data_IF_430320979230
#
_entry.id   IF_430320979230
#
_cell.length_a   1.000
_cell.length_b   1.000
_cell.length_c   1.000
_cell.angle_alpha   90.00
_cell.angle_beta   90.00
_cell.angle_gamma   90.00
#
_symmetry.space_group_name_H-M   'P 1'
#
loop_
_entity.id
_entity.type
_entity.pdbx_description
1 polymer ?
#
# COMPACT_ATOMS: atom_id res chain seq x y z
N UNK A 1 22.39 5.95 -2.45
CA UNK A 1 20.98 5.65 -3.03
C UNK A 1 20.32 4.41 -2.48
N UNK A 2 20.20 4.09 -0.88
CA UNK A 2 19.50 3.14 -0.96
C UNK A 2 17.62 3.98 -0.99
N UNK A 3 17.23 2.62 -1.61
CA UNK A 3 15.69 2.74 -2.05
C UNK A 3 14.96 3.35 -1.06
N UNK A 4 14.66 4.17 -0.22
CA UNK A 4 13.80 4.68 0.88
C UNK A 4 12.49 4.46 0.89
N UNK A 5 11.94 3.45 -0.45
CA UNK A 5 10.72 3.08 -0.37
C UNK A 5 10.78 1.62 0.26
N UNK A 6 9.35 1.56 1.24
CA UNK A 6 9.51 0.26 2.39
C UNK A 6 7.70 -0.01 2.21
N UNK A 7 8.28 -1.65 1.83
CA UNK A 7 6.60 -2.07 1.52
C UNK A 7 5.85 -2.38 2.99
N UNK A 8 4.87 -1.79 2.81
CA UNK A 8 3.97 -1.67 3.93
C UNK A 8 2.65 -2.95 4.19
N UNK A 9 2.10 -3.50 3.31
CA UNK A 9 0.86 -3.71 2.62
C UNK A 9 0.72 -4.40 1.59
N UNK A 10 0.37 -5.70 1.22
CA UNK A 10 0.26 -6.30 0.03
C UNK A 10 -1.52 -6.72 0.19
N UNK A 11 -1.49 -6.66 -1.29
CA UNK A 11 -3.14 -7.23 -1.26
C UNK A 11 -2.85 -8.12 -2.75
N UNK A 12 -4.32 -9.27 -3.02
CA UNK A 12 -4.30 -9.39 -4.45
C UNK A 12 -5.78 -8.47 -4.82
N UNK A 13 -6.46 -7.67 -4.15
CA UNK A 13 -7.53 -6.91 -4.41
C UNK A 13 -7.21 -5.16 -4.20
N UNK A 14 -7.50 -5.36 -6.47
CA UNK A 14 -6.83 -3.70 -6.84
C UNK A 14 -7.73 -2.75 -6.18
N UNK A 15 -9.10 -3.09 -6.35
CA UNK A 15 -9.65 -1.85 -5.00
C UNK A 15 -9.03 -1.32 -3.62
N UNK A 16 -8.92 -2.80 -3.15
CA UNK A 16 -8.27 -2.61 -1.67
C UNK A 16 -6.96 -1.65 -1.38
N UNK A 17 -6.00 -1.94 -3.07
CA UNK A 17 -4.96 -0.97 -2.82
C UNK A 17 -5.33 -0.01 -2.86
N UNK A 18 -6.06 0.70 -3.93
CA UNK A 18 -6.88 2.01 -4.23
C UNK A 18 -7.29 2.71 -2.73
N UNK A 19 -8.03 1.89 -2.19
CA UNK A 19 -8.81 2.52 -1.19
C UNK A 19 -7.59 2.92 0.00
N UNK A 20 -6.45 1.75 0.69
CA UNK A 20 -5.73 1.96 1.39
C UNK A 20 -4.64 3.36 0.80
N UNK A 21 -4.37 3.57 -0.30
CA UNK A 21 -4.14 4.65 -1.02
C UNK A 21 -3.99 6.02 -0.68
N UNK A 22 -5.85 5.99 -1.28
CA UNK A 22 -7.16 7.14 -0.79
C UNK A 22 -6.60 7.74 0.57
N UNK A 23 -6.99 6.87 1.85
CA UNK A 23 -7.32 6.70 3.38
C UNK A 23 -5.41 7.48 3.64
N UNK A 24 -4.38 6.85 2.97
CA UNK A 24 -2.84 7.18 3.80
C UNK A 24 -3.01 8.82 2.62
N UNK A 25 -3.54 9.44 1.60
CA UNK A 25 -3.38 10.21 1.00
C UNK A 25 -4.30 11.28 1.97
N UNK A 26 -5.27 11.08 2.46
CA UNK A 26 -6.01 11.82 3.54
C UNK A 26 -5.24 12.42 4.92
N UNK A 27 -4.33 11.38 4.92
CA UNK A 27 -3.21 11.69 6.18
C UNK A 27 -1.82 12.25 5.88
N UNK A 28 -1.76 12.83 4.54
CA UNK A 28 -0.48 13.16 3.80
C UNK A 28 0.76 11.97 3.45
N UNK A 29 0.57 10.87 3.56
CA UNK A 29 0.93 10.00 3.47
C UNK A 29 1.16 9.58 1.94
N UNK A 30 2.21 10.17 1.18
CA UNK A 30 2.62 9.41 -0.18
C UNK A 30 2.59 8.12 -0.02
N UNK A 31 1.95 7.10 -0.73
CA UNK A 31 2.47 5.69 -1.22
C UNK A 31 2.11 5.30 -2.70
N UNK A 32 3.41 4.67 -3.21
CA UNK A 32 3.21 3.52 -4.38
C UNK A 32 2.70 2.40 -4.37
N UNK A 33 1.83 2.38 -5.07
CA UNK A 33 1.45 1.03 -5.60
C UNK A 33 1.94 0.24 -6.64
N UNK A 34 2.14 -1.26 -6.43
CA UNK A 34 3.10 -2.07 -7.63
C UNK A 34 2.45 -2.94 -8.24
N UNK A 35 1.51 -2.74 -8.90
CA UNK A 35 0.50 -4.22 -9.36
C UNK A 35 1.67 -4.90 -10.10
N UNK A 36 1.65 -6.40 -9.34
CA UNK A 36 2.33 -7.56 -10.14
C UNK A 36 1.60 -8.61 -10.77
N UNK A 37 0.50 -8.05 -10.76
CA UNK A 37 -0.76 -9.46 -11.45
C UNK A 37 -0.71 -9.26 -12.82
N UNK A 38 -0.25 -10.50 -12.96
CA UNK A 38 -0.77 -11.17 -14.59
C UNK A 38 -1.77 -10.64 -15.35
N UNK A 39 -1.83 -10.20 -16.30
CA UNK A 39 -2.51 -9.26 -16.91
C UNK A 39 -3.79 -9.66 -17.51
N UNK A 40 -3.35 -11.07 -18.11
CA UNK A 40 -4.61 -12.37 -18.04
C UNK A 40 -5.28 -13.09 -17.25
N UNK A 41 -4.52 -13.32 -16.20
CA UNK A 41 -5.30 -13.99 -15.27
C UNK A 41 -5.81 -13.33 -14.20
N UNK A 42 -4.69 -12.38 -13.67
CA UNK A 42 -5.07 -10.93 -12.77
C UNK A 42 -4.68 -11.69 -11.48
N UNK A 43 -3.74 -13.13 -11.43
CA UNK A 43 -3.29 -13.88 -10.25
C UNK A 43 -1.94 -12.73 -10.11
N UNK A 44 -1.63 -13.03 -8.83
CA UNK A 44 -0.50 -11.66 -8.26
C UNK A 44 -0.68 -11.01 -7.21
N UNK A 45 0.36 -10.28 -6.22
CA UNK A 45 -0.13 -9.53 -5.91
C UNK A 45 0.01 -7.86 -6.37
N UNK A 46 -0.51 -7.19 -5.42
CA UNK A 46 -0.43 -5.71 -5.24
C UNK A 46 0.36 -5.19 -4.37
N UNK A 47 1.56 -4.76 -4.62
CA UNK A 47 2.48 -3.77 -2.90
C UNK A 47 2.02 -2.53 -3.06
N UNK A 48 2.05 -2.09 -1.71
CA UNK A 48 2.18 -1.01 -1.11
C UNK A 48 3.02 -0.34 -0.71
N UNK A 49 4.05 0.73 -0.81
CA UNK A 49 4.93 1.45 -0.93
C UNK A 49 4.83 2.55 0.05
N UNK A 50 6.09 3.09 1.35
CA UNK A 50 5.61 4.35 1.59
C UNK A 50 7.20 4.66 1.90
N UNK A 51 7.48 5.78 1.90
CA UNK A 51 8.62 6.63 2.83
C UNK A 51 9.14 6.12 3.70
N UNK A 52 10.31 5.44 4.36
CA UNK A 52 10.61 4.87 5.55
C UNK A 52 10.45 5.58 6.84
N UNK A 53 10.39 6.94 6.87
CA UNK A 53 9.62 8.10 7.87
C UNK A 53 8.11 7.64 8.00
N UNK A 54 7.49 7.43 7.15
CA UNK A 54 5.57 6.86 7.04
C UNK A 54 5.70 5.59 7.34
N UNK A 55 6.51 4.73 7.65
CA UNK A 55 6.31 3.47 7.64
C UNK A 55 5.34 3.26 8.83
N UNK A 56 5.45 3.33 9.96
CA UNK A 56 4.96 3.07 11.11
C UNK A 56 3.54 3.59 11.19
N UNK A 57 3.90 4.74 11.21
CA UNK A 57 2.19 5.77 11.17
C UNK A 57 1.03 5.07 9.52
N UNK A 58 1.63 4.50 8.73
CA UNK A 58 1.39 3.84 8.34
C UNK A 58 0.42 2.18 8.34
N UNK A 59 1.42 1.60 8.64
CA UNK A 59 1.33 0.29 9.27
C UNK A 59 -0.13 0.07 10.07
N UNK A 60 0.04 1.28 11.23
CA UNK A 60 -0.96 1.49 11.96
C UNK A 60 -2.58 1.73 11.61
N UNK A 61 -2.14 2.84 10.55
CA UNK A 61 -3.25 3.41 9.76
C UNK A 61 -4.25 2.01 9.30
N UNK A 62 -3.29 1.27 8.31
CA UNK A 62 -4.05 0.30 7.80
C UNK A 62 -4.66 -0.59 8.55
N UNK A 63 -3.71 -1.08 9.56
CA UNK A 63 -4.50 -1.50 10.74
C UNK A 63 -5.94 -1.34 11.54
N UNK A 64 -5.78 0.15 11.63
CA UNK A 64 -7.12 0.56 12.03
C UNK A 64 -8.25 0.26 11.46
N UNK A 65 -7.93 0.35 9.72
CA UNK A 65 -8.95 0.66 8.53
C UNK A 65 -9.21 -0.68 8.53
N UNK A 66 -8.41 -2.28 8.44
CA UNK A 66 -8.91 -3.41 8.29
C UNK A 66 -9.46 -4.04 9.85
N UNK A 67 -9.69 -3.56 10.71
CA UNK A 67 -10.22 -3.43 12.04
C UNK A 67 -12.07 -3.08 11.98
N UNK A 68 -12.50 -2.95 11.02
CA UNK A 68 -13.54 -1.96 10.92
C UNK A 68 -14.19 -2.70 9.47
#
# INVERSE_FOLDING_TARGET
MASDLVNIFSTDKVYFAELIRQMLADHHIHCFIINKQDSAYKFGDIEIFVHRDHVIRAKMLIRDFEAH
#
